data_IF_163099867667
#
_entry.id   IF_163099867667
#
_cell.length_a   1.000
_cell.length_b   1.000
_cell.length_c   1.000
_cell.angle_alpha   90.00
_cell.angle_beta   90.00
_cell.angle_gamma   90.00
#
_symmetry.space_group_name_H-M   'P 1'
#
loop_
_entity.id
_entity.type
_entity.pdbx_description
1 polymer ?
#
# COMPACT_ATOMS: atom_id res chain seq x y z
N UNK A 1 1.76 -2.76 -5.51
CA UNK A 1 1.49 -1.46 -4.83
C UNK A 1 0.80 -0.94 -4.04
N UNK A 2 -0.19 -1.43 -3.26
CA UNK A 2 -0.68 -1.06 -2.10
C UNK A 2 0.16 -1.49 -0.51
N UNK A 3 1.02 -2.49 -1.18
CA UNK A 3 1.73 -2.83 0.16
C UNK A 3 2.73 -1.67 0.69
N UNK A 4 3.24 -0.62 -0.30
CA UNK A 4 3.81 0.12 0.14
C UNK A 4 2.66 1.09 0.78
N UNK A 5 1.62 1.83 0.60
CA UNK A 5 0.56 2.60 0.93
C UNK A 5 0.48 2.07 2.84
N UNK A 6 0.56 0.25 2.91
CA UNK A 6 0.53 0.14 4.21
C UNK A 6 2.63 0.60 4.68
N UNK A 7 3.36 0.41 4.21
CA UNK A 7 4.49 0.60 4.54
C UNK A 7 4.63 2.03 4.79
N UNK A 8 3.92 3.00 4.13
CA UNK A 8 4.15 4.02 4.56
C UNK A 8 3.42 4.57 5.46
N UNK A 9 2.63 3.92 6.30
CA UNK A 9 0.99 5.03 7.54
C UNK A 9 1.93 4.44 8.52
N UNK A 10 3.10 2.64 8.26
CA UNK A 10 3.22 2.29 9.47
C UNK A 10 4.29 3.05 10.32
N UNK A 11 4.47 3.28 11.82
CA UNK A 11 5.55 3.39 12.09
C UNK A 11 6.57 3.41 11.70
N UNK A 12 7.64 4.47 11.71
CA UNK A 12 9.51 4.10 11.70
C UNK A 12 9.74 4.17 9.86
N UNK A 13 10.50 4.01 9.99
CA UNK A 13 11.73 3.56 9.02
C UNK A 13 10.74 2.25 7.97
N UNK A 14 10.64 2.69 6.37
CA UNK A 14 10.40 2.06 5.46
C UNK A 14 11.27 1.68 4.91
N UNK A 15 11.51 0.65 4.56
CA UNK A 15 12.36 -0.53 3.59
C UNK A 15 12.04 -1.10 2.45
N UNK A 16 12.13 -0.61 1.16
CA UNK A 16 12.47 -1.27 0.01
C UNK A 16 13.11 -2.28 -1.11
N UNK A 17 13.09 -3.50 -1.42
CA UNK A 17 13.80 -4.03 -1.80
C UNK A 17 14.08 -3.20 -3.49
N UNK A 18 15.02 -3.40 -4.05
CA UNK A 18 15.20 -2.99 -6.01
C UNK A 18 14.36 -3.73 -6.59
N UNK A 19 13.61 -2.61 -7.53
CA UNK A 19 12.62 -3.69 -8.06
C UNK A 19 11.26 -4.07 -7.46
N UNK A 20 11.24 -3.90 -6.22
CA UNK A 20 9.43 -3.69 -5.94
C UNK A 20 8.83 -2.33 -6.35
N UNK A 21 9.17 -1.52 -6.83
CA UNK A 21 8.57 0.05 -7.44
C UNK A 21 8.32 -0.31 -8.62
N UNK A 22 8.99 -1.12 -9.31
CA UNK A 22 8.07 -1.73 -10.53
C UNK A 22 7.56 -3.13 -10.80
N UNK A 23 7.65 -3.74 -9.92
CA UNK A 23 7.22 -4.75 -9.04
C UNK A 23 7.66 -5.83 -10.11
N UNK A 24 8.72 -6.19 -10.07
CA UNK A 24 9.43 -7.04 -10.27
C UNK A 24 9.23 -8.46 -9.96
N UNK A 25 9.62 -9.31 -10.84
CA UNK A 25 9.20 -11.17 -10.12
C UNK A 25 10.99 -11.80 -10.37
N UNK A 26 10.52 -12.80 -9.37
CA UNK A 26 11.53 -13.52 -8.86
C UNK A 26 11.86 -14.39 -10.59
N UNK A 27 13.01 -14.07 -10.69
CA UNK A 27 13.60 -14.65 -12.03
C UNK A 27 13.08 -16.58 -11.81
N UNK A 28 12.79 -17.34 -12.95
CA UNK A 28 12.47 -18.54 -13.12
C UNK A 28 13.13 -19.41 -13.87
N UNK A 29 13.22 -20.38 -14.11
CA UNK A 29 13.70 -21.25 -15.54
C UNK A 29 12.44 -21.53 -16.03
N UNK A 30 12.53 -20.75 -17.68
CA UNK A 30 11.27 -21.60 -18.72
C UNK A 30 11.06 -23.01 -18.91
N UNK A 31 11.88 -23.86 -18.60
CA UNK A 31 11.42 -25.47 -18.83
C UNK A 31 10.57 -26.17 -17.64
N UNK A 32 11.50 -25.55 -16.67
CA UNK A 32 10.75 -26.36 -15.75
C UNK A 32 9.81 -25.57 -14.63
N UNK A 33 9.76 -24.03 -14.90
CA UNK A 33 8.80 -23.19 -14.37
C UNK A 33 9.24 -23.18 -12.93
N UNK A 34 10.76 -23.27 -12.60
CA UNK A 34 11.04 -23.31 -10.98
C UNK A 34 12.04 -21.89 -10.77
N UNK A 35 11.31 -21.65 -9.62
CA UNK A 35 12.17 -20.25 -9.50
C UNK A 35 13.44 -20.42 -9.06
N UNK A 36 14.29 -19.69 -9.55
CA UNK A 36 16.02 -19.41 -9.16
C UNK A 36 16.17 -19.22 -7.37
N UNK A 37 17.14 -20.47 -7.11
CA UNK A 37 17.90 -19.52 -5.64
C UNK A 37 17.96 -18.59 -6.21
N UNK A 38 17.56 -17.47 -5.25
CA UNK A 38 17.68 -16.06 -5.33
C UNK A 38 17.08 -15.47 -6.15
N UNK A 39 16.31 -16.08 -6.82
CA UNK A 39 15.11 -15.13 -8.13
C UNK A 39 15.05 -14.15 -8.15
N UNK A 40 14.78 -13.64 -7.01
CA UNK A 40 14.63 -12.50 -6.17
C UNK A 40 15.90 -11.43 -6.60
N UNK A 41 17.35 -12.08 -6.73
CA UNK A 41 18.10 -11.32 -6.65
C UNK A 41 18.34 -11.09 -8.17
N UNK A 42 17.71 -11.49 -9.20
CA UNK A 42 17.80 -10.87 -10.59
C UNK A 42 18.18 -9.70 -10.91
N UNK A 43 18.96 -9.61 -12.05
CA UNK A 43 19.37 -7.88 -12.40
C UNK A 43 18.41 -7.35 -12.53
N UNK A 44 18.47 -6.03 -12.36
CA UNK A 44 17.34 -4.59 -12.94
C UNK A 44 17.15 -4.47 -13.63
N UNK A 45 15.46 -4.39 -14.06
CA UNK A 45 15.09 -4.42 -15.35
C UNK A 45 14.85 -2.57 -16.07
N UNK A 46 15.85 -2.40 -16.80
CA UNK A 46 15.59 -0.83 -17.12
C UNK A 46 15.13 -0.64 -18.23
N UNK A 47 15.16 -1.39 -19.37
CA UNK A 47 14.08 -1.28 -20.30
C UNK A 47 13.78 -3.01 -20.82
N UNK A 48 13.12 -2.64 -21.89
CA UNK A 48 12.67 -3.93 -22.96
C UNK A 48 13.79 -4.74 -23.72
N UNK A 49 15.07 -4.04 -23.82
CA UNK A 49 16.24 -4.43 -24.58
C UNK A 49 17.02 -5.54 -23.77
N UNK A 50 18.02 -5.80 -25.31
CA UNK A 50 18.39 -7.06 -24.45
C UNK A 50 18.93 -7.07 -22.73
N UNK A 51 18.90 -7.88 -22.06
CA UNK A 51 19.33 -8.16 -20.62
C UNK A 51 18.84 -6.97 -19.83
N UNK A 52 17.57 -6.63 -20.41
CA UNK A 52 16.99 -4.99 -20.23
C UNK A 52 18.27 -4.00 -19.98
N UNK A 53 19.09 -3.85 -21.00
CA UNK A 53 20.27 -2.83 -20.80
C UNK A 53 20.78 -3.06 -19.30
N UNK A 54 20.66 -4.12 -18.81
CA UNK A 54 21.55 -4.16 -17.46
C UNK A 54 22.96 -4.45 -18.17
N UNK A 55 23.23 -5.60 -18.96
CA UNK A 55 24.54 -5.40 -19.21
C UNK A 55 24.56 -5.53 -20.61
N UNK A 56 25.94 -5.36 -21.11
CA UNK A 56 25.87 -5.22 -22.77
C UNK A 56 26.03 -6.47 -23.25
N UNK A 57 25.57 -6.71 -24.26
CA UNK A 57 25.11 -7.66 -25.49
C UNK A 57 25.66 -8.90 -25.31
N UNK A 58 26.95 -9.08 -25.38
CA UNK A 58 28.46 -10.01 -25.23
C UNK A 58 28.71 -10.26 -23.69
N UNK A 59 27.87 -9.82 -22.61
CA UNK A 59 27.84 -10.39 -21.32
C UNK A 59 26.54 -11.05 -20.96
N UNK A 60 26.68 -12.36 -20.03
CA UNK A 60 25.41 -12.96 -19.63
C UNK A 60 25.35 -12.72 -18.64
N UNK A 61 24.05 -12.23 -17.82
CA UNK A 61 24.37 -11.65 -16.60
C UNK A 61 24.23 -13.45 -15.28
N UNK A 62 24.97 -12.65 -13.96
CA UNK A 62 24.84 -13.94 -13.41
C UNK A 62 23.44 -14.80 -13.12
N UNK A 63 22.08 -13.89 -13.12
CA UNK A 63 20.71 -14.91 -13.31
C UNK A 63 20.12 -14.08 -14.50
N UNK A 64 19.51 -15.18 -15.03
CA UNK A 64 18.83 -14.79 -16.12
C UNK A 64 17.55 -14.14 -15.56
N UNK A 65 16.90 -12.66 -16.23
CA UNK A 65 15.99 -12.16 -16.05
C UNK A 65 14.71 -13.05 -16.21
N UNK A 66 13.54 -11.91 -15.26
CA UNK A 66 12.34 -12.35 -15.95
C UNK A 66 11.74 -12.54 -17.24
N UNK A 67 11.04 -13.05 -18.03
CA UNK A 67 10.44 -12.48 -19.04
C UNK A 67 9.56 -11.58 -19.42
N UNK A 68 9.32 -10.88 -18.09
CA UNK A 68 8.37 -9.75 -17.94
C UNK A 68 8.96 -8.17 -18.02
N UNK A 69 9.87 -8.51 -18.73
CA UNK A 69 11.13 -7.67 -18.45
C UNK A 69 11.04 -6.58 -19.78
N UNK A 70 10.24 -6.85 -20.61
CA UNK A 70 9.65 -6.38 -22.28
C UNK A 70 8.49 -5.47 -21.75
N UNK A 71 7.69 -6.06 -20.70
CA UNK A 71 6.88 -4.77 -20.46
C UNK A 71 6.43 -4.40 -18.75
N UNK A 72 7.53 -5.00 -18.19
CA UNK A 72 7.84 -4.69 -16.66
C UNK A 72 9.21 -4.27 -16.30
N UNK A 73 9.40 -2.83 -16.81
CA UNK A 73 10.73 -2.09 -16.57
C UNK A 73 10.46 -0.85 -16.47
N UNK A 74 11.53 -0.09 -15.44
CA UNK A 74 11.53 1.33 -15.42
C UNK A 74 10.90 1.84 -16.56
N UNK A 75 11.62 1.94 -17.71
CA UNK A 75 10.91 3.00 -18.78
C UNK A 75 9.34 2.65 -19.14
N UNK A 76 9.28 1.61 -19.02
CA UNK A 76 7.63 1.33 -18.91
C UNK A 76 6.79 1.86 -17.51
N UNK A 77 7.33 1.46 -16.16
CA UNK A 77 6.22 1.56 -15.19
C UNK A 77 6.62 3.38 -14.76
N UNK A 78 6.80 4.41 -15.64
CA UNK A 78 6.62 5.85 -14.99
C UNK A 78 5.54 6.06 -14.46
N UNK A 79 4.28 5.44 -14.70
CA UNK A 79 3.04 5.61 -14.04
C UNK A 79 3.27 5.47 -12.14
N UNK A 80 3.70 4.42 -12.22
CA UNK A 80 4.01 3.63 -11.17
C UNK A 80 5.48 4.46 -10.45
N UNK A 81 6.57 4.16 -10.74
CA UNK A 81 7.70 5.18 -10.48
C UNK A 81 7.36 6.79 -9.97
N UNK A 82 6.36 7.31 -10.82
CA UNK A 82 5.59 8.17 -9.92
C UNK A 82 5.00 8.58 -8.82
N UNK A 83 3.60 7.61 -8.95
CA UNK A 83 2.73 7.12 -7.23
C UNK A 83 3.60 6.89 -6.15
N UNK A 84 5.42 6.30 -6.60
CA UNK A 84 6.02 5.56 -5.60
C UNK A 84 6.62 7.04 -4.96
N UNK A 85 7.04 7.77 -5.74
CA UNK A 85 7.18 9.39 -5.69
C UNK A 85 6.77 9.78 -4.87
N UNK A 86 5.66 9.97 -4.91
CA UNK A 86 4.72 10.82 -4.33
C UNK A 86 4.45 10.21 -3.11
N UNK A 87 3.97 9.17 -3.21
CA UNK A 87 4.10 8.29 -1.77
C UNK A 87 5.52 8.51 -0.49
N UNK A 88 6.48 8.70 -1.37
CA UNK A 88 8.04 8.66 -0.76
C UNK A 88 7.70 10.55 -0.04
N UNK A 89 7.29 11.44 -1.04
CA UNK A 89 7.11 12.62 -0.38
C UNK A 89 6.15 12.68 0.54
N UNK A 90 5.23 12.02 0.60
CA UNK A 90 3.75 11.79 1.64
C UNK A 90 4.53 11.64 2.63
N UNK A 91 5.08 10.67 2.61
CA UNK A 91 5.92 10.40 3.91
C UNK A 91 6.72 11.08 4.44
N UNK A 92 7.40 11.94 3.48
CA UNK A 92 8.86 12.61 4.41
C UNK A 92 7.89 13.98 4.48
N UNK A 93 6.98 14.87 3.93
CA UNK A 93 6.25 16.11 4.80
C UNK A 93 6.09 15.86 6.06
N UNK A 94 6.20 14.74 6.46
CA UNK A 94 5.88 14.70 8.13
C UNK A 94 4.18 14.94 8.64
N UNK A 95 3.93 14.43 7.62
CA UNK A 95 1.88 14.64 8.16
C UNK A 95 2.13 13.74 8.98
N UNK A 96 1.14 13.21 9.96
CA UNK A 96 1.40 12.44 11.12
C UNK A 96 0.71 10.74 10.70
N UNK A 97 1.72 10.50 9.26
CA UNK A 97 1.33 9.17 8.94
C UNK A 97 2.73 8.43 9.80
N UNK A 98 3.45 9.13 10.53
CA UNK A 98 4.55 8.73 11.37
C UNK A 98 4.43 9.31 13.11
N UNK A 99 4.30 8.08 13.75
CA UNK A 99 4.75 7.96 14.94
C UNK A 99 6.09 8.24 15.92
N UNK A 100 6.59 9.09 17.06
CA UNK A 100 7.58 9.07 17.46
C UNK A 100 8.03 7.76 18.32
N UNK A 101 7.18 7.58 18.68
CA UNK A 101 7.36 6.20 19.58
C UNK A 101 5.97 5.45 20.46
N UNK A 102 5.80 3.92 19.79
CA UNK A 102 4.51 3.41 20.76
C UNK A 102 4.73 2.37 21.15
N UNK A 103 3.50 2.14 22.15
CA UNK A 103 3.75 0.72 22.89
C UNK A 103 2.46 -0.09 22.15
N UNK A 104 2.27 -1.39 21.93
CA UNK A 104 1.40 -2.06 21.06
C UNK A 104 0.41 -2.42 22.33
N UNK A 105 -0.55 -2.03 22.43
CA UNK A 105 -1.60 -2.81 23.24
C UNK A 105 -3.01 -3.73 22.14
N UNK A 106 -2.64 -4.77 22.35
CA UNK A 106 -3.93 -5.74 21.82
C UNK A 106 -5.16 -5.83 22.36
N UNK A 107 -5.88 -5.51 21.97
CA UNK A 107 -7.69 -4.75 21.98
C UNK A 107 -7.50 -5.81 21.02
N UNK A 108 -8.27 -6.87 21.58
CA UNK A 108 -8.99 -8.00 20.78
C UNK A 108 -8.67 -8.64 19.12
N UNK A 109 -8.00 -8.99 18.61
CA UNK A 109 -8.11 -10.30 17.67
C UNK A 109 -8.14 -9.55 16.19
N UNK A 110 -8.77 -8.07 16.11
CA UNK A 110 -8.78 -7.55 14.85
C UNK A 110 -8.69 -5.88 14.68
N UNK A 111 -8.56 -5.07 15.99
CA UNK A 111 -8.07 -3.78 15.91
C UNK A 111 -6.80 -3.28 17.21
N UNK A 112 -5.89 -3.77 16.06
CA UNK A 112 -4.33 -2.85 17.18
C UNK A 112 -4.81 -0.89 17.03
N UNK A 113 -4.55 -0.77 18.28
CA UNK A 113 -3.95 0.69 18.89
C UNK A 113 -2.51 0.78 19.31
N UNK A 114 -1.92 1.97 18.00
CA UNK A 114 -0.59 2.10 18.65
C UNK A 114 -0.51 3.52 19.18
N UNK A 115 -0.42 3.64 20.43
CA UNK A 115 -0.57 5.33 20.83
C UNK A 115 0.76 5.23 21.83
N UNK A 116 1.38 6.52 21.61
CA UNK A 116 2.51 6.61 22.28
C UNK A 116 1.42 7.13 23.91
N UNK A 117 1.99 6.51 24.86
CA UNK A 117 1.52 6.67 26.04
C UNK A 117 1.93 7.81 26.98
N UNK A 118 3.15 8.34 26.64
CA UNK A 118 3.71 9.68 27.11
C UNK A 118 3.42 11.01 26.71
N UNK A 119 2.72 11.19 25.37
CA UNK A 119 2.80 12.71 24.72
C UNK A 119 1.21 12.54 24.45
N UNK A 120 0.24 13.68 24.78
CA UNK A 120 -1.24 13.78 24.91
C UNK A 120 -0.95 14.34 23.30
N UNK A 121 -0.12 14.95 22.70
CA UNK A 121 -0.12 15.38 21.06
C UNK A 121 0.34 14.29 19.98
N UNK A 122 0.73 13.13 20.48
CA UNK A 122 0.49 11.75 19.14
C UNK A 122 -0.38 11.36 18.35
N UNK A 123 -0.19 11.42 17.14
CA UNK A 123 -1.00 10.67 16.61
C UNK A 123 -1.68 9.33 17.07
N UNK A 124 -2.76 9.11 17.27
CA UNK A 124 -3.71 8.17 17.33
C UNK A 124 -3.58 7.08 16.59
N UNK A 125 -3.55 6.23 16.04
CA UNK A 125 -3.21 5.16 15.25
C UNK A 125 -4.36 3.95 15.69
N UNK A 126 -5.65 3.38 14.29
CA UNK A 126 -6.34 2.58 15.12
C UNK A 126 -5.98 1.98 13.32
N UNK A 127 -6.54 0.02 13.67
CA UNK A 127 -6.36 -0.51 12.63
C UNK A 127 -7.83 -1.27 12.54
N UNK A 128 -7.87 -1.66 11.01
CA UNK A 128 -9.13 -2.60 10.86
C UNK A 128 -8.93 -3.64 9.83
N UNK A 129 -8.47 -4.70 10.06
CA UNK A 129 -8.73 -5.69 8.46
C UNK A 129 -9.81 -6.96 8.68
N UNK A 130 -10.54 -7.43 7.58
CA UNK A 130 -11.40 -8.50 7.71
C UNK A 130 -10.48 -9.59 6.92
N UNK A 131 -11.44 -10.76 7.07
CA UNK A 131 -10.66 -12.18 6.48
C UNK A 131 -10.75 -11.88 5.01
N UNK A 132 -11.08 -11.25 4.22
CA UNK A 132 -11.33 -10.69 2.69
C UNK A 132 -10.09 -10.07 2.38
N UNK A 133 -9.54 -9.51 3.28
CA UNK A 133 -8.17 -8.49 3.09
C UNK A 133 -8.11 -7.09 3.18
N UNK A 134 -9.85 -6.21 3.13
CA UNK A 134 -9.87 -4.91 3.31
C UNK A 134 -9.46 -4.69 4.76
N UNK A 135 -8.25 -3.69 4.46
CA UNK A 135 -7.32 -2.87 5.57
C UNK A 135 -7.70 -1.77 5.65
N UNK A 136 -8.10 -1.07 6.57
CA UNK A 136 -8.52 -0.07 6.87
C UNK A 136 -7.52 1.08 7.93
N UNK A 137 -7.22 1.75 7.94
CA UNK A 137 -6.16 2.36 9.37
C UNK A 137 -6.93 3.83 9.41
N UNK A 138 -7.20 4.33 10.44
CA UNK A 138 -7.67 5.59 10.82
C UNK A 138 -6.69 6.28 11.84
N UNK A 139 -5.95 7.32 11.28
CA UNK A 139 -5.22 8.42 11.85
C UNK A 139 -5.19 9.42 12.94
N UNK A 140 -5.36 9.51 13.89
CA UNK A 140 -6.26 10.66 14.35
C UNK A 140 -5.26 11.94 15.16
N UNK A 141 -4.77 12.78 14.37
CA UNK A 141 -3.95 14.34 14.99
C UNK A 141 -4.63 15.36 15.51
N UNK A 142 -4.40 15.98 16.48
CA UNK A 142 -4.24 17.36 16.68
C UNK A 142 -6.26 17.54 16.60
N UNK A 143 -6.95 17.39 15.13
CA UNK A 143 -8.20 17.52 14.47
C UNK A 143 -8.32 17.13 13.83
N UNK A 144 -7.00 16.61 12.82
CA UNK A 144 -7.19 15.76 11.57
C UNK A 144 -7.29 14.91 11.74
N UNK A 145 -8.40 14.13 10.78
CA UNK A 145 -8.43 12.57 10.80
C UNK A 145 -8.14 12.03 9.03
N UNK A 146 -7.30 11.35 9.48
CA UNK A 146 -6.28 10.44 8.20
C UNK A 146 -6.72 9.08 8.06
N UNK A 147 -6.84 8.79 6.87
CA UNK A 147 -7.63 7.32 6.19
C UNK A 147 -7.10 6.74 5.73
N UNK A 148 -6.48 5.38 5.88
CA UNK A 148 -5.58 4.37 4.40
C UNK A 148 -6.72 3.81 4.73
N UNK A 149 -7.23 3.44 3.17
CA UNK A 149 -8.12 1.81 2.27
C UNK A 149 -7.49 1.19 1.92
N UNK A 150 -7.43 0.13 1.99
CA UNK A 150 -6.56 -0.73 0.88
C UNK A 150 -7.23 -1.94 0.82
N UNK A 151 -7.59 -2.63 -0.20
CA UNK A 151 -7.77 -3.86 -0.31
C UNK A 151 -6.78 -4.88 -1.05
N UNK A 152 -5.99 -5.84 -0.11
CA UNK A 152 -5.35 -6.81 0.04
C UNK A 152 -5.81 -8.26 -0.60
N UNK A 153 -6.95 -8.34 -0.47
CA UNK A 153 -7.74 -9.37 -1.30
C UNK A 153 -7.67 -9.70 -2.88
N UNK A 154 -8.37 -10.80 -3.04
CA UNK A 154 -8.41 -11.51 -4.28
C UNK A 154 -9.82 -10.71 -4.92
N UNK A 155 -10.71 -10.80 -4.63
CA UNK A 155 -12.05 -9.81 -4.51
C UNK A 155 -12.40 -8.97 -4.35
N UNK A 156 -13.61 -8.13 -5.25
CA UNK A 156 -14.03 -6.61 -4.99
C UNK A 156 -14.45 -6.39 -3.68
N UNK A 157 -13.84 -5.37 -3.40
CA UNK A 157 -14.45 -4.95 -1.61
C UNK A 157 -15.28 -4.09 -1.93
N UNK A 158 -16.31 -3.73 -1.00
CA UNK A 158 -17.53 -2.91 -0.93
C UNK A 158 -16.99 -1.90 0.65
N UNK A 159 -17.39 -0.58 0.40
CA UNK A 159 -17.11 -0.19 2.30
C UNK A 159 -18.65 0.11 2.26
N UNK A 160 -19.31 -0.84 3.37
CA UNK A 160 -20.40 -0.89 3.45
C UNK A 160 -20.86 -0.95 5.29
N UNK A 161 -22.03 -0.64 5.58
CA UNK A 161 -22.51 -0.80 7.02
C UNK A 161 -22.21 -2.44 7.18
N UNK A 162 -22.98 -3.02 6.08
CA UNK A 162 -23.28 -4.61 6.42
C UNK A 162 -22.51 -5.18 5.92
N UNK A 163 -21.79 -6.54 7.18
CA UNK A 163 -21.13 -7.41 7.22
C UNK A 163 -20.71 -7.94 5.58
N UNK A 164 -20.14 -7.89 4.88
CA UNK A 164 -19.59 -8.42 3.58
C UNK A 164 -18.84 -9.41 3.87
N UNK A 165 -17.84 -9.78 4.75
CA UNK A 165 -16.89 -10.80 4.91
C UNK A 165 -16.41 -10.79 6.28
N UNK A 166 -16.53 -11.99 7.43
CA UNK A 166 -16.35 -11.97 8.43
C UNK A 166 -17.35 -11.84 9.52
N UNK A 167 -17.20 -11.57 10.62
CA UNK A 167 -17.93 -11.43 11.61
C UNK A 167 -18.13 -10.17 12.27
N UNK A 168 -17.68 -8.70 11.55
CA UNK A 168 -17.33 -7.70 11.94
C UNK A 168 -17.17 -6.47 10.71
N UNK A 169 -18.10 -5.77 10.58
CA UNK A 169 -18.25 -4.72 9.64
C UNK A 169 -17.06 -3.63 9.85
N UNK A 170 -16.66 -3.05 8.63
CA UNK A 170 -16.00 -1.53 8.76
C UNK A 170 -16.59 -0.29 9.66
N UNK A 171 -19.10 -0.44 9.28
CA UNK A 171 -18.77 0.27 10.67
C UNK A 171 -18.79 0.29 11.94
N UNK A 172 -18.36 -1.21 12.11
CA UNK A 172 -17.69 -1.35 13.92
C UNK A 172 -16.80 -0.52 13.90
N UNK A 173 -15.85 0.00 13.03
CA UNK A 173 -14.64 0.51 13.01
C UNK A 173 -14.31 2.16 13.31
N UNK A 174 -15.06 2.59 12.05
CA UNK A 174 -15.64 3.93 11.07
C UNK A 174 -16.83 4.19 11.50
N UNK A 175 -17.25 4.55 13.24
CA UNK A 175 -19.19 4.95 13.40
C UNK A 175 -19.51 5.56 12.02
N UNK A 176 -21.10 5.39 11.84
CA UNK A 176 -21.97 5.62 10.67
C UNK A 176 -21.67 7.55 10.47
N UNK A 177 -21.30 8.26 11.14
CA UNK A 177 -20.93 9.81 11.23
C UNK A 177 -19.45 9.82 10.95
N UNK A 178 -18.50 8.49 10.33
CA UNK A 178 -17.51 8.86 9.20
C UNK A 178 -18.02 8.61 7.81
N UNK A 179 -18.69 7.33 8.11
CA UNK A 179 -19.21 6.47 6.58
C UNK A 179 -19.71 7.74 5.96
N UNK A 180 -20.53 8.68 6.27
CA UNK A 180 -21.54 9.65 5.69
C UNK A 180 -20.29 11.21 5.29
N UNK A 181 -18.75 10.67 5.59
CA UNK A 181 -18.36 12.29 5.75
C UNK A 181 -17.56 12.12 4.09
N UNK A 182 -16.91 12.92 3.64
CA UNK A 182 -16.35 13.17 2.01
C UNK A 182 -15.01 13.11 2.74
N UNK A 183 -14.23 12.25 2.14
CA UNK A 183 -12.46 12.42 2.39
C UNK A 183 -11.82 12.59 0.80
N UNK A 184 -11.04 13.82 1.42
CA UNK A 184 -10.42 14.53 0.18
C UNK A 184 -8.83 13.32 0.15
N UNK A 185 -8.79 12.92 -0.72
CA UNK A 185 -8.15 11.83 -1.37
C UNK A 185 -7.04 12.73 -2.15
N UNK A 186 -5.87 12.56 -0.99
CA UNK A 186 -4.25 12.36 -1.22
C UNK A 186 -3.34 11.80 -2.07
N UNK A 187 -3.58 10.43 -2.24
CA UNK A 187 -2.85 9.59 -2.98
C UNK A 187 -4.15 8.59 -2.90
N UNK A 188 -3.73 7.73 -4.25
CA UNK A 188 -4.78 6.63 -4.88
C UNK A 188 -3.99 5.77 -5.67
N UNK A 189 -3.88 4.39 -5.36
CA UNK A 189 -3.49 3.72 -6.80
C UNK A 189 -4.19 3.80 -7.67
N UNK A 190 -5.54 4.01 -8.08
CA UNK A 190 -6.76 4.19 -8.54
C UNK A 190 -6.51 5.83 -9.17
N UNK A 191 -6.25 6.45 -10.07
CA UNK A 191 -6.85 7.67 -10.39
C UNK A 191 -8.23 8.13 -10.48
N UNK A 192 -9.06 7.16 -10.73
CA UNK A 192 -10.94 7.73 -10.67
C UNK A 192 -11.22 8.44 -8.84
N UNK A 193 -10.40 7.73 -8.27
CA UNK A 193 -10.56 8.12 -6.82
C UNK A 193 -9.67 9.69 -6.50
N UNK A 194 -9.21 10.34 -7.06
CA UNK A 194 -8.42 11.60 -6.90
C UNK A 194 -9.47 12.47 -7.15
N UNK A 195 -9.68 13.13 -5.62
CA UNK A 195 -10.68 14.12 -5.37
C UNK A 195 -11.49 13.82 -4.40
N UNK A 196 -12.88 14.44 -4.13
CA UNK A 196 -13.61 14.01 -2.53
C UNK A 196 -14.45 12.91 -3.23
N UNK A 197 -14.08 12.24 -2.59
CA UNK A 197 -15.23 10.51 -2.78
C UNK A 197 -15.98 10.69 -1.09
N UNK A 198 -16.98 10.36 -1.64
CA UNK A 198 -17.68 9.71 -0.01
C UNK A 198 -17.90 8.15 0.35
N UNK A 199 -17.73 7.52 1.40
CA UNK A 199 -17.14 6.25 1.83
C UNK A 199 -18.36 5.63 1.54
N UNK A 200 -19.69 5.46 1.75
CA UNK A 200 -21.13 4.66 1.61
C UNK A 200 -21.15 3.94 0.42
N UNK A 201 -20.43 4.36 -0.81
CA UNK A 201 -20.63 3.34 -1.87
C UNK A 201 -18.90 3.03 -2.41
N UNK A 202 -18.02 3.29 -1.73
CA UNK A 202 -16.82 2.75 -2.39
C UNK A 202 -16.46 1.80 -3.22
N UNK A 203 -16.20 1.46 -3.88
CA UNK A 203 -16.03 -0.09 -4.69
C UNK A 203 -14.48 0.13 -4.63
N UNK A 204 -13.59 -1.20 -4.39
CA UNK A 204 -12.29 -0.97 -4.62
C UNK A 204 -11.81 -2.35 -5.09
N UNK A 205 -11.09 -2.65 -6.06
CA UNK A 205 -10.59 -3.92 -7.12
C UNK A 205 -9.46 -4.09 -6.38
N UNK A 206 -9.16 -5.56 -6.41
CA UNK A 206 -7.43 -6.17 -5.63
C UNK A 206 -6.44 -5.36 -6.00
N UNK A 207 -5.92 -4.75 -4.75
CA UNK A 207 -4.58 -3.80 -4.83
C UNK A 207 -4.72 -2.70 -4.97
N UNK A 208 -5.94 -1.88 -4.86
CA UNK A 208 -6.52 -0.30 -4.86
C UNK A 208 -6.21 -0.34 -3.33
N UNK A 209 -5.63 0.86 -3.37
CA UNK A 209 -5.63 1.84 -2.18
C UNK A 209 -5.36 3.01 -2.58
N UNK A 210 -6.24 3.69 -1.68
CA UNK A 210 -6.31 4.99 -0.64
C UNK A 210 -5.69 5.74 0.67
N UNK A 211 -4.77 6.91 0.45
CA UNK A 211 -4.91 7.63 1.37
C UNK A 211 -5.33 9.24 1.43
N UNK A 212 -6.17 9.55 1.96
CA UNK A 212 -7.00 10.33 2.48
C UNK A 212 -7.10 11.45 3.98
N UNK A 213 -7.42 12.27 3.43
CA UNK A 213 -8.28 13.61 5.04
C UNK A 213 -9.45 13.00 4.72
N UNK A 214 -10.44 13.01 5.99
CA UNK A 214 -11.49 13.40 6.28
C UNK A 214 -11.41 14.71 6.05
N UNK A 215 -13.08 15.42 5.49
CA UNK A 215 -13.03 16.44 5.86
C UNK A 215 -14.41 16.72 6.58
N UNK A 216 -13.82 17.57 7.84
CA UNK A 216 -14.55 17.85 8.70
C UNK A 216 -15.79 19.14 8.89
#
# INVERSE_FOLDING_TARGET
>A
MAGFFLLSVLPGSMSSFYGDEIGMQDSFDLDTSKVYQGGQLAPMQWTSHPYANFTSENSIPWLPLHPSYITLNVESQTKKLSLFGQLMELKNRGDPLVPSQTTPSLMHSLVVRLSNLYEETSPQYMWFHNSCGLVVAKITHSSAVFVLIANYGSDVQFITEDVQCGDKSVSSFLTSSYLSKRVDVLLSTNSSFIGQIELHHLQLEPGDAIIGRFIT
#
